data_IF_373946772839
#
_entry.id   IF_373946772839
#
_cell.length_a   1.000
_cell.length_b   1.000
_cell.length_c   1.000
_cell.angle_alpha   90.00
_cell.angle_beta   90.00
_cell.angle_gamma   90.00
#
_symmetry.space_group_name_H-M   'P 1'
#
loop_
_entity.id
_entity.type
_entity.pdbx_description
1 polymer ?
#
# COMPACT_ATOMS: atom_id res chain seq x y z
N UNK A 1 49.31 9.54 -20.64
CA UNK A 1 48.08 9.97 -20.19
C UNK A 1 47.10 8.84 -20.43
N UNK A 2 46.58 8.27 -19.87
CA UNK A 2 46.02 6.52 -19.59
C UNK A 2 44.26 7.98 -19.79
N UNK A 3 43.76 6.81 -20.50
CA UNK A 3 42.18 6.84 -20.63
C UNK A 3 41.32 6.79 -19.16
N UNK A 4 42.11 6.77 -17.91
CA UNK A 4 41.29 6.80 -16.79
C UNK A 4 41.77 8.50 -16.18
N UNK A 5 42.39 9.57 -16.68
CA UNK A 5 43.02 10.43 -16.00
C UNK A 5 41.85 12.08 -16.89
N UNK A 6 41.25 11.43 -18.39
CA UNK A 6 40.34 12.08 -18.81
C UNK A 6 39.19 12.15 -18.29
N UNK A 7 38.60 11.21 -17.57
CA UNK A 7 37.13 10.78 -17.06
C UNK A 7 37.05 11.47 -15.65
N UNK A 8 38.30 12.01 -15.02
CA UNK A 8 38.32 12.60 -13.71
C UNK A 8 38.62 14.09 -13.92
N UNK A 9 38.29 14.76 -15.01
CA UNK A 9 38.75 16.19 -15.28
C UNK A 9 37.16 16.63 -15.94
N UNK A 10 35.83 15.61 -16.13
CA UNK A 10 34.77 16.01 -16.59
C UNK A 10 33.90 16.23 -15.05
N UNK A 11 34.47 16.03 -14.52
CA UNK A 11 33.60 16.36 -13.17
C UNK A 11 33.63 17.23 -12.24
N UNK A 12 34.45 18.22 -12.54
CA UNK A 12 34.88 19.27 -11.64
C UNK A 12 33.82 20.43 -11.57
N UNK A 13 33.05 20.57 -11.74
CA UNK A 13 32.08 21.89 -11.99
C UNK A 13 31.09 21.83 -11.82
N UNK A 14 30.04 20.91 -11.00
CA UNK A 14 28.72 20.92 -10.04
C UNK A 14 29.12 21.59 -8.34
N UNK A 15 28.34 22.61 -8.48
CA UNK A 15 28.20 23.59 -7.35
C UNK A 15 28.16 22.66 -5.92
N UNK A 16 28.66 23.35 -4.94
CA UNK A 16 28.74 23.08 -3.60
C UNK A 16 27.16 22.67 -3.16
N UNK A 17 26.54 21.99 -3.20
CA UNK A 17 25.42 21.99 -2.33
C UNK A 17 24.74 20.05 -2.06
N UNK A 18 25.39 19.09 -2.82
CA UNK A 18 25.09 17.72 -2.03
C UNK A 18 26.14 16.35 -2.72
N UNK A 19 27.16 15.97 -1.83
CA UNK A 19 27.90 15.31 -1.93
C UNK A 19 27.04 13.79 -2.67
N UNK A 20 27.15 13.64 -4.06
CA UNK A 20 26.58 12.68 -4.55
C UNK A 20 27.67 11.58 -4.29
N UNK A 21 27.30 9.90 -4.65
CA UNK A 21 27.88 8.96 -4.29
C UNK A 21 29.29 8.85 -5.06
N UNK A 22 30.32 8.97 -4.56
CA UNK A 22 31.41 8.83 -5.09
C UNK A 22 32.05 7.26 -6.02
N UNK A 23 32.74 8.09 -6.90
CA UNK A 23 32.49 6.59 -8.54
C UNK A 23 33.23 5.60 -7.83
N UNK A 24 33.97 5.64 -6.37
CA UNK A 24 34.95 4.62 -5.82
C UNK A 24 33.96 4.10 -5.01
N UNK A 25 32.93 4.36 -4.29
CA UNK A 25 32.05 3.95 -3.47
C UNK A 25 31.15 2.62 -4.16
N UNK A 26 31.02 3.38 -5.48
CA UNK A 26 30.16 2.18 -6.29
C UNK A 26 31.03 1.35 -6.67
N UNK A 27 31.98 1.10 -7.29
CA UNK A 27 32.78 0.61 -7.70
C UNK A 27 33.41 -0.18 -6.62
N UNK A 28 33.67 0.56 -5.60
CA UNK A 28 33.65 -0.87 -4.11
C UNK A 28 32.55 -2.20 -3.84
N UNK A 29 31.65 -1.48 -3.86
CA UNK A 29 29.84 -1.99 -3.75
C UNK A 29 30.19 -3.05 -4.77
N UNK A 30 30.16 -2.71 -6.14
CA UNK A 30 29.96 -3.75 -7.25
C UNK A 30 31.24 -4.60 -6.93
N UNK A 31 32.20 -4.71 -6.98
CA UNK A 31 33.40 -5.05 -6.61
C UNK A 31 33.15 -6.09 -5.86
N UNK A 32 33.43 -5.55 -3.98
CA UNK A 32 33.50 -6.57 -2.97
C UNK A 32 32.03 -6.64 -2.39
N UNK A 33 30.88 -6.25 -2.96
CA UNK A 33 29.64 -6.26 -2.15
C UNK A 33 29.68 -6.04 -0.67
N UNK A 34 30.29 -5.15 -0.66
CA UNK A 34 30.65 -4.34 1.07
C UNK A 34 30.98 -3.06 1.35
N UNK A 35 29.96 -2.13 1.47
CA UNK A 35 30.35 -0.40 1.80
C UNK A 35 29.46 -0.21 2.76
N UNK A 36 29.92 -0.62 4.57
CA UNK A 36 29.42 -0.08 5.35
C UNK A 36 29.61 1.49 5.69
N UNK A 37 28.45 1.97 5.95
CA UNK A 37 28.30 3.83 6.02
C UNK A 37 29.15 4.63 4.79
N UNK A 38 29.07 4.11 4.09
CA UNK A 38 29.55 4.69 2.56
C UNK A 38 28.30 5.58 2.02
N UNK A 39 28.72 6.40 0.74
CA UNK A 39 28.22 7.43 0.54
C UNK A 39 27.53 7.07 -0.50
N UNK A 40 26.57 6.90 -0.95
CA UNK A 40 25.62 6.10 -2.09
C UNK A 40 24.99 6.80 -2.74
N UNK A 41 24.66 7.88 -2.14
CA UNK A 41 23.30 9.21 -2.51
C UNK A 41 23.29 9.62 -3.39
N UNK A 42 22.09 9.25 -4.56
CA UNK A 42 21.60 9.88 -5.73
C UNK A 42 22.62 8.48 -6.31
N UNK A 43 22.98 7.14 -6.11
CA UNK A 43 23.90 6.61 -7.22
C UNK A 43 23.05 5.35 -7.85
N UNK A 44 23.32 5.74 -9.21
CA UNK A 44 22.45 4.30 -10.49
C UNK A 44 22.85 2.94 -9.97
N UNK A 45 22.32 2.03 -9.60
CA UNK A 45 21.99 1.32 -9.24
C UNK A 45 21.49 0.03 -9.47
N UNK A 46 20.73 0.69 -10.70
CA UNK A 46 19.63 -0.49 -11.06
C UNK A 46 20.00 -1.77 -11.77
N UNK A 47 19.10 -2.62 -11.71
CA UNK A 47 19.86 -4.20 -12.19
C UNK A 47 20.93 -4.50 -11.33
N UNK A 48 21.29 -3.76 -10.17
CA UNK A 48 23.04 -4.03 -9.67
C UNK A 48 22.44 -5.81 -9.04
N UNK A 49 23.54 -6.36 -9.22
CA UNK A 49 23.85 -7.89 -8.46
C UNK A 49 24.32 -7.85 -7.08
N UNK A 50 23.65 -7.31 -6.02
CA UNK A 50 24.00 -7.01 -4.85
C UNK A 50 23.47 -8.01 -3.78
N UNK A 51 23.34 -9.18 -4.12
CA UNK A 51 22.77 -10.11 -3.20
C UNK A 51 23.59 -10.79 -2.24
N UNK A 52 23.78 -10.51 -0.57
CA UNK A 52 24.49 -10.35 0.36
C UNK A 52 25.31 -9.75 0.72
N UNK A 53 24.90 -8.35 -0.14
CA UNK A 53 25.50 -7.08 0.12
C UNK A 53 25.65 -6.60 1.34
N UNK A 54 26.88 -6.95 2.22
CA UNK A 54 27.06 -5.51 3.54
C UNK A 54 26.68 -3.78 3.40
N UNK A 55 25.82 -3.58 3.34
CA UNK A 55 25.17 -2.43 2.98
C UNK A 55 25.08 -1.29 4.31
N UNK A 56 25.25 -2.17 6.11
CA UNK A 56 24.95 -1.41 7.04
C UNK A 56 25.41 -0.08 7.51
N UNK A 57 24.62 0.87 7.69
CA UNK A 57 24.35 2.51 7.86
C UNK A 57 24.50 2.95 6.57
N UNK A 58 24.73 2.82 5.52
CA UNK A 58 24.99 3.37 3.86
C UNK A 58 24.15 4.13 4.01
N UNK A 59 24.65 5.30 3.17
CA UNK A 59 23.84 6.56 2.70
C UNK A 59 23.16 6.13 1.26
N UNK A 60 22.01 5.83 1.12
CA UNK A 60 21.17 5.65 0.43
C UNK A 60 20.16 6.45 -0.34
N UNK A 61 20.22 7.52 0.35
CA UNK A 61 18.91 8.36 -0.26
C UNK A 61 19.21 9.00 -1.66
N UNK A 62 17.92 9.17 -2.26
CA UNK A 62 17.32 9.33 -3.74
C UNK A 62 18.20 8.09 -4.30
N UNK A 63 19.04 7.15 -3.83
CA UNK A 63 19.49 6.20 -4.81
C UNK A 63 18.62 5.38 -5.48
N UNK A 64 18.88 4.77 -6.78
CA UNK A 64 18.16 4.29 -8.02
C UNK A 64 18.53 2.79 -7.94
N UNK A 65 17.55 1.79 -7.19
CA UNK A 65 17.74 0.53 -6.64
C UNK A 65 17.17 -0.15 -7.43
N UNK A 66 16.54 0.28 -8.56
CA UNK A 66 15.04 -0.47 -9.29
C UNK A 66 15.83 -1.58 -9.82
N UNK A 67 14.63 -2.73 -9.45
CA UNK A 67 14.96 -4.09 -9.92
C UNK A 67 16.38 -4.94 -9.60
N UNK A 68 16.85 -4.20 -8.58
CA UNK A 68 18.14 -4.32 -8.14
C UNK A 68 17.90 -5.73 -7.54
N UNK A 69 18.98 -7.15 -7.30
CA UNK A 69 18.57 -8.27 -6.54
C UNK A 69 19.70 -7.74 -4.83
N UNK A 70 18.82 -7.89 -3.99
CA UNK A 70 19.55 -7.55 -2.84
C UNK A 70 19.13 -8.58 -1.82
N UNK A 71 18.65 -9.62 -2.34
CA UNK A 71 18.40 -11.03 -1.66
C UNK A 71 19.89 -11.34 -0.33
N UNK A 72 19.10 -11.20 0.78
CA UNK A 72 20.37 -11.52 1.99
C UNK A 72 21.02 -10.18 2.11
N UNK A 73 20.68 -9.12 1.92
CA UNK A 73 21.85 -8.17 2.21
C UNK A 73 21.36 -7.79 3.29
N UNK A 74 22.19 -7.27 4.09
CA UNK A 74 22.12 -6.19 5.42
C UNK A 74 22.61 -5.14 5.07
N UNK A 75 21.29 -4.51 5.47
CA UNK A 75 20.71 -3.08 5.04
C UNK A 75 20.50 -2.39 6.48
N UNK A 76 20.84 -2.71 7.67
CA UNK A 76 20.88 -2.53 8.74
C UNK A 76 20.86 -1.03 9.12
N UNK A 77 19.74 0.13 9.58
CA UNK A 77 20.23 1.48 9.63
C UNK A 77 21.10 1.83 8.56
N UNK A 78 20.42 1.65 6.98
CA UNK A 78 20.86 2.62 6.05
C UNK A 78 19.83 3.32 5.89
N UNK A 79 20.02 4.45 5.16
CA UNK A 79 19.65 5.82 4.73
C UNK A 79 19.03 5.29 3.73
N UNK A 80 17.60 5.09 3.50
CA UNK A 80 17.14 4.75 1.99
C UNK A 80 16.02 6.05 1.59
N UNK A 81 16.21 6.67 2.30
CA UNK A 81 15.03 8.13 2.12
C UNK A 81 14.89 8.69 0.92
N UNK A 82 13.70 8.12 0.37
CA UNK A 82 13.22 9.14 -1.51
C UNK A 82 13.95 8.14 -2.33
N UNK A 83 14.42 7.21 -2.04
CA UNK A 83 15.41 6.16 -3.13
C UNK A 83 14.27 5.03 -3.64
N UNK A 84 14.82 4.81 -4.79
CA UNK A 84 13.62 3.91 -5.42
C UNK A 84 14.61 2.40 -5.67
N UNK A 85 13.45 1.50 -4.89
CA UNK A 85 13.74 0.06 -5.00
C UNK A 85 12.65 -0.77 -5.49
N UNK A 86 12.19 0.26 -7.08
CA UNK A 86 10.97 -0.57 -7.69
C UNK A 86 11.54 -1.96 -8.42
N UNK A 87 10.58 -2.71 -8.08
CA UNK A 87 10.83 -4.52 -8.56
C UNK A 87 11.61 -4.58 -7.98
N UNK A 88 12.83 -4.04 -6.75
CA UNK A 88 13.72 -5.10 -6.29
C UNK A 88 13.50 -6.36 -5.67
N UNK A 89 14.36 -6.93 -5.54
CA UNK A 89 14.39 -8.47 -4.91
C UNK A 89 15.00 -7.97 -3.62
N UNK A 90 13.96 -8.11 -2.20
CA UNK A 90 14.67 -7.62 -0.98
C UNK A 90 14.26 -9.46 -0.16
N UNK A 91 13.94 -10.09 -0.65
CA UNK A 91 14.26 -11.79 0.03
C UNK A 91 15.11 -11.56 0.64
N UNK A 92 14.61 -12.06 2.54
CA UNK A 92 15.42 -12.39 2.79
C UNK A 92 16.55 -11.11 3.96
N UNK A 93 16.21 -10.51 3.13
CA UNK A 93 17.35 -8.97 3.91
C UNK A 93 16.82 -8.50 4.86
N UNK A 94 17.84 -7.59 5.55
CA UNK A 94 17.71 -7.25 7.13
C UNK A 94 17.79 -5.59 7.14
N UNK A 95 16.47 -5.10 7.00
CA UNK A 95 16.66 -3.86 7.12
C UNK A 95 16.02 -3.45 7.97
N UNK A 96 16.43 -3.94 9.48
CA UNK A 96 16.13 -2.92 10.94
C UNK A 96 16.90 -2.08 10.97
N UNK A 97 16.19 -0.98 11.50
CA UNK A 97 16.67 0.56 11.46
C UNK A 97 16.94 1.10 10.59
N UNK A 98 16.69 0.97 8.89
CA UNK A 98 16.75 1.90 8.30
C UNK A 98 15.62 2.41 7.64
N UNK A 99 15.69 3.69 7.32
CA UNK A 99 14.87 5.16 7.04
C UNK A 99 14.04 4.84 5.62
N UNK A 100 12.74 4.46 5.73
CA UNK A 100 12.16 4.28 4.33
C UNK A 100 11.82 5.29 3.72
N UNK A 101 11.61 6.56 4.75
CA UNK A 101 10.55 7.53 4.01
C UNK A 101 11.01 7.92 3.12
N UNK A 102 9.50 7.61 2.26
CA UNK A 102 9.57 8.20 0.79
C UNK A 102 9.73 7.30 -0.20
N UNK A 103 10.45 6.18 0.52
CA UNK A 103 10.99 4.97 -0.49
C UNK A 103 10.19 4.63 -1.69
N UNK A 104 10.36 4.35 -2.69
CA UNK A 104 9.52 3.91 -3.06
C UNK A 104 9.78 1.88 -3.57
N UNK A 105 9.21 0.94 -3.11
CA UNK A 105 9.24 0.06 -2.50
C UNK A 105 7.76 -0.78 -3.66
N UNK A 106 7.47 0.06 -4.70
CA UNK A 106 6.40 -0.59 -5.39
C UNK A 106 7.19 -1.73 -6.19
N UNK A 107 6.42 -3.07 -6.03
CA UNK A 107 6.22 -4.43 -6.67
C UNK A 107 7.48 -5.12 -5.96
N UNK A 108 8.11 -4.40 -5.41
CA UNK A 108 9.31 -5.23 -4.64
C UNK A 108 8.93 -6.59 -3.99
N UNK A 109 9.90 -7.55 -4.25
CA UNK A 109 9.70 -8.47 -3.14
C UNK A 109 10.36 -8.83 -1.87
N UNK A 110 9.79 -8.46 -0.41
CA UNK A 110 10.12 -8.63 0.70
C UNK A 110 9.69 -9.38 1.29
N UNK A 111 9.61 -10.34 0.85
CA UNK A 111 9.24 -11.83 1.41
C UNK A 111 10.34 -11.84 2.54
N UNK A 112 10.36 -13.03 3.88
CA UNK A 112 11.35 -13.19 4.79
C UNK A 112 11.97 -11.62 5.32
N UNK A 113 12.18 -10.64 4.38
CA UNK A 113 12.61 -9.35 5.19
C UNK A 113 12.69 -8.88 6.49
N UNK A 114 13.80 -8.59 7.03
CA UNK A 114 13.61 -8.38 8.81
C UNK A 114 13.44 -6.55 8.82
N UNK A 115 11.86 -6.04 8.84
CA UNK A 115 11.95 -4.88 8.88
C UNK A 115 11.47 -3.89 9.75
N UNK A 116 11.57 -3.05 10.32
CA UNK A 116 10.41 -2.88 11.55
C UNK A 116 9.58 -1.93 10.71
N UNK A 117 7.95 -2.71 11.11
CA UNK A 117 6.74 -2.57 10.39
C UNK A 117 6.22 -0.81 10.24
N UNK A 118 6.64 0.14 11.27
CA UNK A 118 6.31 0.86 11.08
C UNK A 118 7.16 2.58 9.92
N UNK A 119 8.75 1.86 9.62
CA UNK A 119 8.62 2.70 8.55
C UNK A 119 8.34 2.12 7.32
N UNK A 120 7.45 1.11 7.00
CA UNK A 120 6.72 0.82 5.90
C UNK A 120 5.62 2.01 5.80
N UNK A 121 5.25 2.79 6.69
CA UNK A 121 3.95 3.89 6.86
C UNK A 121 4.11 5.15 5.69
N UNK A 122 5.34 5.29 6.05
CA UNK A 122 6.08 6.20 5.13
C UNK A 122 6.41 6.38 3.48
N UNK A 123 6.47 4.55 3.20
CA UNK A 123 6.89 4.70 1.94
C UNK A 123 5.86 3.75 0.55
N UNK A 124 6.01 3.69 -0.33
CA UNK A 124 4.98 3.43 -1.40
C UNK A 124 5.49 1.73 -1.47
N UNK A 125 4.44 0.83 -1.28
CA UNK A 125 4.18 -0.40 -1.20
C UNK A 125 3.54 -1.64 -2.00
N UNK A 126 2.59 -0.52 -3.21
CA UNK A 126 1.25 -1.14 -3.58
C UNK A 126 2.49 -2.03 -4.58
N UNK A 127 1.95 -3.35 -4.49
CA UNK A 127 2.21 -4.38 -5.22
C UNK A 127 3.33 -5.38 -5.10
N UNK A 128 3.46 -4.77 -3.67
CA UNK A 128 5.47 -5.60 -2.93
C UNK A 128 5.12 -6.95 -1.76
N UNK A 129 5.81 -7.72 -2.37
CA UNK A 129 5.49 -9.18 -1.66
C UNK A 129 6.17 -9.31 -0.03
N UNK A 130 5.21 -9.81 0.98
CA UNK A 130 6.25 -10.28 2.40
C UNK A 130 5.59 -8.88 3.04
N UNK A 131 4.93 -8.22 2.78
CA UNK A 131 4.26 -7.13 3.44
C UNK A 131 3.12 -7.98 4.04
N UNK A 132 3.63 -7.65 6.04
CA UNK A 132 2.09 -7.94 6.75
C UNK A 132 1.14 -6.97 6.65
N UNK A 133 0.03 -7.18 7.23
CA UNK A 133 -1.08 -6.56 7.37
C UNK A 133 -1.18 -5.27 8.13
N UNK A 134 0.19 -5.72 9.35
CA UNK A 134 0.25 -4.58 10.29
C UNK A 134 1.02 -3.29 9.25
N UNK A 135 2.13 -3.66 8.66
CA UNK A 135 3.09 -2.93 7.80
C UNK A 135 2.19 -2.16 6.99
N UNK A 136 1.45 -2.76 6.46
CA UNK A 136 0.26 -2.08 5.45
C UNK A 136 -0.08 -0.52 5.66
N UNK A 137 0.12 0.24 4.63
CA UNK A 137 -1.01 1.65 5.14
C UNK A 137 -2.60 1.57 4.98
N UNK A 138 -3.62 2.51 5.50
CA UNK A 138 -4.75 2.08 5.84
C UNK A 138 -5.31 2.28 4.16
N UNK A 139 -4.03 3.63 3.21
CA UNK A 139 -4.94 3.48 1.62
C UNK A 139 -4.65 2.14 0.91
N UNK A 140 -3.20 1.65 0.96
CA UNK A 140 -3.21 0.50 0.45
C UNK A 140 -4.11 -0.93 1.14
N UNK A 141 -4.77 -1.22 2.16
CA UNK A 141 -5.52 -2.27 2.61
C UNK A 141 -7.01 -1.84 2.21
N UNK A 142 -6.89 -0.07 2.11
CA UNK A 142 -8.62 0.03 1.61
C UNK A 142 -8.71 -0.05 -0.52
N UNK A 143 -7.27 0.41 -0.63
CA UNK A 143 -7.68 0.29 -2.04
C UNK A 143 -7.72 -1.14 -2.71
N UNK A 144 -6.57 -2.21 -1.95
CA UNK A 144 -6.94 -3.65 -2.07
C UNK A 144 -8.67 -4.22 -1.83
N UNK A 145 -8.40 -4.04 -0.99
CA UNK A 145 -10.57 -4.16 -0.96
C UNK A 145 -11.05 -3.87 -1.60
N UNK A 146 -11.06 -2.40 -2.18
CA UNK A 146 -11.80 -2.14 -3.40
C UNK A 146 -11.51 -3.19 -4.82
N UNK A 147 -10.14 -3.38 -5.11
CA UNK A 147 -9.53 -4.24 -6.45
C UNK A 147 -10.58 -5.64 -5.97
N UNK A 148 -10.43 -6.16 -4.87
CA UNK A 148 -10.77 -7.37 -4.65
C UNK A 148 -12.00 -7.46 -4.99
N UNK A 149 -13.19 -5.95 -4.34
CA UNK A 149 -14.48 -6.59 -4.49
C UNK A 149 -15.10 -6.28 -5.99
N UNK A 150 -14.31 -4.98 -7.16
CA UNK A 150 -14.35 -5.53 -8.44
C UNK A 150 -14.34 -6.38 -9.02
N UNK A 151 -12.99 -7.72 -8.50
CA UNK A 151 -12.86 -8.60 -9.17
C UNK A 151 -14.18 -9.81 -8.71
N UNK A 152 -15.39 -9.02 -7.61
CA UNK A 152 -16.58 -9.56 -7.40
C UNK A 152 -15.75 -10.84 -6.07
N UNK A 153 -14.38 -10.66 -5.94
CA UNK A 153 -13.98 -11.43 -4.53
C UNK A 153 -14.31 -10.92 -3.12
N UNK A 154 -15.51 -11.29 -2.84
CA UNK A 154 -16.15 -10.49 -1.67
C UNK A 154 -15.49 -11.25 -0.51
N UNK A 155 -15.28 -11.83 -0.14
CA UNK A 155 -14.58 -12.38 1.50
C UNK A 155 -13.01 -12.07 1.19
N UNK A 156 -12.21 -11.90 0.41
CA UNK A 156 -11.17 -10.84 0.14
C UNK A 156 -11.10 -9.85 0.45
N UNK A 157 -12.39 -8.72 -0.43
CA UNK A 157 -12.71 -7.52 -0.02
C UNK A 157 -12.80 -7.64 1.49
N UNK A 158 -13.61 -8.01 1.94
CA UNK A 158 -14.05 -8.05 3.74
C UNK A 158 -12.88 -7.94 4.42
N UNK A 159 -11.85 -8.80 4.45
CA UNK A 159 -10.68 -9.41 4.48
C UNK A 159 -9.64 -8.08 4.92
N UNK A 160 -9.56 -7.19 3.71
CA UNK A 160 -9.03 -6.39 3.48
C UNK A 160 -9.23 -5.19 3.65
N UNK A 161 -10.87 -5.24 3.97
CA UNK A 161 -11.37 -3.45 4.66
C UNK A 161 -11.11 -3.81 5.92
N UNK A 162 -11.54 -4.67 6.53
CA UNK A 162 -11.29 -5.72 8.15
C UNK A 162 -10.19 -4.83 8.32
N UNK A 163 -8.93 -5.06 7.60
CA UNK A 163 -7.92 -4.82 8.01
C UNK A 163 -7.32 -3.10 8.05
N UNK A 164 -8.28 -2.81 6.74
CA UNK A 164 -7.90 -1.04 7.23
C UNK A 164 -8.72 -0.63 7.90
N UNK A 165 -9.92 -0.56 8.34
CA UNK A 165 -10.44 -0.54 9.61
C UNK A 165 -9.91 -0.41 10.67
N UNK A 166 -9.20 -1.58 11.46
CA UNK A 166 -8.16 -1.69 12.27
C UNK A 166 -7.32 -0.59 12.39
N UNK A 167 -6.67 -0.34 11.10
CA UNK A 167 -5.70 1.06 10.72
C UNK A 167 -6.48 2.23 11.20
N UNK A 168 -7.64 2.15 10.78
CA UNK A 168 -8.52 3.49 10.54
C UNK A 168 -10.14 3.39 11.30
N UNK A 169 -10.17 3.34 12.09
CA UNK A 169 -11.33 3.29 12.92
C UNK A 169 -12.79 3.69 12.81
N UNK A 170 -12.02 5.05 12.57
CA UNK A 170 -13.15 6.97 11.83
C UNK A 170 -13.40 6.66 10.24
N UNK A 171 -12.67 5.84 9.89
CA UNK A 171 -13.22 5.86 7.80
C UNK A 171 -14.51 5.35 7.85
N UNK A 172 -15.34 6.22 7.49
CA UNK A 172 -16.76 6.01 7.25
C UNK A 172 -16.89 4.87 6.42
N UNK A 173 -15.96 5.40 4.90
CA UNK A 173 -16.16 4.29 3.91
C UNK A 173 -15.86 3.04 4.14
N UNK A 174 -14.39 2.90 4.50
CA UNK A 174 -14.29 1.61 4.61
C UNK A 174 -15.15 0.47 5.11
N UNK A 175 -15.74 0.75 6.08
CA UNK A 175 -16.98 0.54 6.86
C UNK A 175 -18.33 0.04 5.82
N UNK A 176 -18.34 1.30 5.32
CA UNK A 176 -19.57 1.25 4.13
C UNK A 176 -19.20 0.11 3.15
N UNK A 177 -17.64 -0.28 2.74
CA UNK A 177 -17.37 -1.15 1.75
C UNK A 177 -17.11 -2.51 2.19
N UNK A 178 -16.78 -2.31 3.56
CA UNK A 178 -17.20 -3.68 3.97
C UNK A 178 -18.72 -4.27 4.12
N UNK A 179 -19.37 -3.58 4.77
CA UNK A 179 -20.95 -3.48 4.48
C UNK A 179 -21.44 -4.23 3.40
N UNK A 180 -20.92 -3.42 2.08
CA UNK A 180 -21.85 -4.04 1.01
C UNK A 180 -20.99 -5.49 0.65
N UNK A 181 -19.80 -5.60 1.09
CA UNK A 181 -19.01 -6.90 0.54
C UNK A 181 -19.03 -8.16 1.56
N UNK A 182 -20.14 -7.74 2.64
CA UNK A 182 -21.15 -8.39 3.49
C UNK A 182 -21.81 -8.91 2.99
N UNK A 183 -22.87 -7.91 2.87
CA UNK A 183 -24.21 -8.08 1.64
C UNK A 183 -23.94 -9.44 0.54
N UNK A 184 -22.90 -8.74 -0.27
CA UNK A 184 -22.75 -9.68 -1.62
C UNK A 184 -22.34 -10.89 -1.13
N UNK A 185 -22.15 -11.22 -0.01
CA UNK A 185 -21.94 -12.99 0.45
C UNK A 185 -23.49 -13.52 1.21
N UNK A 186 -24.80 -13.03 1.35
CA UNK A 186 -26.01 -12.69 2.03
C UNK A 186 -25.75 -12.62 3.80
N UNK A 187 -24.13 -12.00 4.20
CA UNK A 187 -24.11 -11.60 5.41
C UNK A 187 -25.06 -10.73 5.94
N UNK A 188 -26.29 -10.20 5.79
CA UNK A 188 -27.32 -9.21 5.78
C UNK A 188 -27.34 -8.65 7.30
N UNK A 189 -27.17 -9.35 8.69
CA UNK A 189 -26.91 -8.47 9.63
C UNK A 189 -25.76 -8.02 10.15
N UNK A 190 -25.05 -8.52 9.07
CA UNK A 190 -23.42 -8.13 9.84
C UNK A 190 -23.48 -7.11 8.68
N UNK A 191 -23.68 -7.02 7.52
CA UNK A 191 -23.84 -5.65 6.70
C UNK A 191 -24.57 -4.50 7.12
N UNK A 192 -25.56 -4.61 7.95
CA UNK A 192 -26.65 -3.69 8.11
C UNK A 192 -26.10 -3.00 9.35
N UNK A 193 -25.30 -4.15 10.55
CA UNK A 193 -24.37 -2.99 11.13
C UNK A 193 -23.35 -2.62 10.77
N UNK A 194 -22.32 -2.88 10.31
CA UNK A 194 -21.50 -1.91 9.68
C UNK A 194 -21.89 -0.60 8.56
N UNK A 195 -22.99 -0.96 7.35
CA UNK A 195 -23.92 0.58 7.07
C UNK A 195 -23.96 1.19 8.44
N UNK A 196 -24.80 0.65 9.04
CA UNK A 196 -25.50 1.88 10.34
C UNK A 196 -24.32 2.51 11.13
N UNK A 197 -23.20 2.05 11.28
CA UNK A 197 -21.94 2.71 11.42
C UNK A 197 -21.51 3.34 10.98
N UNK A 198 -21.02 2.81 9.67
CA UNK A 198 -20.60 4.07 8.59
C UNK A 198 -21.75 5.28 8.66
N UNK A 199 -22.92 5.25 8.56
CA UNK A 199 -24.02 6.44 8.85
C UNK A 199 -23.64 6.99 9.81
N UNK A 200 -23.21 6.72 11.41
CA UNK A 200 -23.44 7.27 12.32
C UNK A 200 -21.91 8.24 12.02
N UNK A 201 -20.64 8.03 11.56
CA UNK A 201 -19.74 8.43 11.28
C UNK A 201 -19.45 9.19 10.04
N UNK A 202 -20.44 9.24 9.11
CA UNK A 202 -20.71 10.43 7.82
C UNK A 202 -21.60 11.36 8.46
N UNK A 203 -22.63 11.26 9.08
CA UNK A 203 -23.42 12.19 10.27
C UNK A 203 -22.49 13.15 11.34
N UNK A 204 -21.42 12.42 12.18
CA UNK A 204 -20.22 12.99 12.85
C UNK A 204 -19.57 13.98 11.77
N UNK A 205 -19.10 13.56 10.84
CA UNK A 205 -18.48 14.48 9.44
C UNK A 205 -19.19 15.58 9.08
N UNK A 206 -20.17 15.64 9.44
CA UNK A 206 -20.96 16.61 9.02
C UNK A 206 -22.05 16.25 7.63
N UNK A 207 -21.89 14.79 6.74
CA UNK A 207 -22.40 14.69 6.08
C UNK A 207 -23.90 13.73 6.58
N UNK A 208 -24.77 14.66 6.96
CA UNK A 208 -25.80 14.30 7.32
C UNK A 208 -27.08 13.40 6.46
N UNK A 209 -26.88 13.55 4.92
CA UNK A 209 -27.72 13.05 4.30
C UNK A 209 -27.44 11.66 3.66
N UNK A 210 -25.99 11.41 3.70
CA UNK A 210 -25.15 10.44 3.25
C UNK A 210 -25.37 8.95 4.64
N UNK A 211 -25.29 9.95 5.59
CA UNK A 211 -25.24 9.41 6.85
C UNK A 211 -26.86 8.60 7.10
N UNK A 212 -27.94 9.63 6.47
CA UNK A 212 -29.11 8.94 6.88
C UNK A 212 -29.81 7.90 5.78
N UNK A 213 -29.47 8.33 4.39
CA UNK A 213 -29.64 6.99 3.26
C UNK A 213 -28.74 6.08 3.91
N UNK A 214 -27.79 5.41 4.38
CA UNK A 214 -26.93 4.33 5.02
C UNK A 214 -27.69 3.80 6.17
N UNK A 215 -28.06 3.97 7.30
CA UNK A 215 -28.86 3.77 7.99
C UNK A 215 -30.18 3.15 7.52
N UNK A 216 -30.68 4.17 6.62
CA UNK A 216 -31.91 3.70 6.19
C UNK A 216 -31.69 2.07 5.26
N UNK A 217 -31.10 2.16 4.22
CA UNK A 217 -30.16 0.90 3.76
C UNK A 217 -30.19 -0.13 4.85
N UNK A 218 -29.04 0.23 5.95
CA UNK A 218 -29.34 -0.95 6.65
C UNK A 218 -30.14 -1.34 7.60
N UNK A 219 -31.38 -0.94 7.83
CA UNK A 219 -32.69 -1.33 8.38
C UNK A 219 -33.28 -2.13 6.72
N UNK A 220 -33.10 -1.73 5.67
CA UNK A 220 -34.18 -2.50 5.07
C UNK A 220 -33.16 -3.95 4.97
N UNK A 221 -31.97 -3.65 4.50
CA UNK A 221 -31.52 -5.19 4.66
C UNK A 221 -31.53 -6.19 5.96
N UNK A 222 -31.36 -5.41 7.13
CA UNK A 222 -31.73 -6.46 8.08
C UNK A 222 -33.40 -7.07 8.34
N UNK A 223 -34.02 -6.42 7.86
CA UNK A 223 -35.42 -6.88 7.50
C UNK A 223 -35.47 -8.14 6.61
N UNK A 224 -34.65 -8.27 5.96
CA UNK A 224 -34.61 -9.35 4.31
C UNK A 224 -35.67 -8.93 3.31
N UNK A 225 -35.71 -9.66 2.56
CA UNK A 225 -36.36 -9.45 1.76
C UNK A 225 -37.85 -9.45 1.87
N UNK A 226 -38.94 -8.63 1.58
CA UNK A 226 -40.47 -9.39 2.19
C UNK A 226 -40.54 -10.14 1.19
N UNK A 227 -41.13 -11.41 1.25
CA UNK A 227 -41.68 -11.83 0.90
C UNK A 227 -42.99 -11.47 1.03
N UNK A 228 -43.62 -10.87 -0.73
CA UNK A 228 -44.96 -10.56 -0.53
C UNK A 228 -44.81 -11.87 -1.48
N UNK A 229 -45.64 -13.06 -0.77
CA UNK A 229 -46.67 -14.05 -1.13
C UNK A 229 -47.81 -13.75 -2.18
N UNK A 230 -47.78 -13.74 -3.28
CA UNK A 230 -48.86 -13.37 -4.62
C UNK A 230 -48.66 -14.42 -5.93
N UNK A 231 -49.55 -15.15 -5.81
CA UNK A 231 -50.03 -16.29 -6.46
C UNK A 231 -49.18 -15.37 -8.10
N UNK A 232 -47.84 -16.27 -8.45
CA UNK A 232 -47.70 -16.56 -9.95
C UNK A 232 -46.79 -15.65 -10.39
N UNK A 233 -45.58 -16.58 -10.83
CA UNK A 233 -44.59 -15.55 -12.01
C UNK A 233 -43.81 -14.48 -11.57
N UNK A 234 -42.37 -15.30 -11.25
CA UNK A 234 -41.44 -14.16 -11.37
C UNK A 234 -40.68 -13.64 -9.98
N UNK A 235 -40.08 -14.27 -9.21
CA UNK A 235 -38.91 -13.78 -7.89
C UNK A 235 -38.83 -12.18 -8.56
N UNK A 236 -39.83 -10.96 -8.27
CA UNK A 236 -39.22 -9.54 -8.07
C UNK A 236 -38.74 -9.34 -6.59
N UNK A 237 -37.17 -10.22 -6.77
CA UNK A 237 -36.56 -9.90 -5.39
C UNK A 237 -35.62 -8.13 -5.57
N UNK A 238 -36.61 -7.55 -5.33
CA UNK A 238 -36.37 -5.96 -4.97
C UNK A 238 -36.86 -5.14 -4.42
N UNK A 239 -35.92 -5.53 -3.08
CA UNK A 239 -36.00 -4.49 -1.98
C UNK A 239 -35.40 -2.98 -2.05
N UNK A 240 -36.18 -2.14 -2.00
CA UNK A 240 -35.56 -0.36 -2.15
C UNK A 240 -34.21 -0.42 -1.55
N UNK A 241 -34.05 -1.61 -0.97
CA UNK A 241 -31.91 -1.82 -0.01
C UNK A 241 -31.41 -1.64 -1.09
N UNK A 242 -31.66 -2.80 -2.11
CA UNK A 242 -30.55 -3.06 -3.34
C UNK A 242 -30.55 -1.97 -3.77
N UNK A 243 -31.64 -0.89 -3.84
CA UNK A 243 -31.87 -0.08 -5.31
C UNK A 243 -30.81 0.91 -4.88
N UNK A 244 -31.08 1.26 -3.54
CA UNK A 244 -30.41 2.40 -2.94
C UNK A 244 -29.01 2.19 -2.45
N UNK A 245 -28.32 0.97 -2.16
CA UNK A 245 -26.49 0.20 -2.68
C UNK A 245 -26.32 0.09 -4.34
N UNK A 246 -27.45 -0.06 -4.49
CA UNK A 246 -26.40 -0.07 -6.17
C UNK A 246 -26.56 1.47 -6.70
N UNK A 247 -26.78 2.80 -6.02
CA UNK A 247 -26.71 3.93 -6.43
C UNK A 247 -25.68 4.56 -5.56
N UNK A 248 -25.58 4.33 -4.34
CA UNK A 248 -24.41 3.90 -3.44
C UNK A 248 -23.11 3.65 -3.96
N UNK A 249 -23.22 2.25 -4.68
CA UNK A 249 -21.93 1.79 -4.88
C UNK A 249 -20.92 2.65 -5.88
N UNK A 250 -21.80 3.21 -7.37
CA UNK A 250 -21.32 4.40 -7.72
C UNK A 250 -20.71 5.48 -6.66
N UNK A 251 -21.10 5.96 -5.99
CA UNK A 251 -20.91 6.82 -5.11
C UNK A 251 -19.43 6.84 -4.18
N UNK A 252 -19.52 5.18 -3.68
CA UNK A 252 -18.26 4.86 -3.36
C UNK A 252 -17.18 4.61 -3.80
N UNK A 253 -17.51 3.96 -5.17
CA UNK A 253 -16.37 3.90 -6.50
C UNK A 253 -15.68 5.39 -6.60
N UNK A 254 -16.35 6.20 -6.47
CA UNK A 254 -16.31 7.66 -7.21
C UNK A 254 -15.30 8.23 -5.57
N UNK A 255 -15.87 7.92 -4.50
CA UNK A 255 -15.15 8.87 -3.52
C UNK A 255 -13.70 7.89 -3.35
N UNK A 256 -13.78 6.56 -3.68
CA UNK A 256 -12.26 5.57 -4.34
C UNK A 256 -11.70 5.95 -4.88
N UNK A 257 -11.68 7.24 -5.71
CA UNK A 257 -10.82 7.47 -6.68
C UNK A 257 -9.51 7.48 -6.18
N UNK A 258 -8.14 7.55 -7.07
CA UNK A 258 -7.35 7.58 -6.38
C UNK A 258 -6.86 8.86 -5.73
N UNK A 259 -6.68 8.84 -4.06
CA UNK A 259 -6.46 9.85 -3.44
C UNK A 259 -4.50 10.06 -4.04
N UNK A 260 -4.29 11.50 -5.02
CA UNK A 260 -3.07 11.01 -4.94
C UNK A 260 -2.21 12.30 -4.02
#
# INVERSE_FOLDING_TARGET
MTKRQLLLLLIGLLSAGEAMAGPDAILQLLDKKSCSGCNLQGADLVYAELQRAQLPKAKLQGANLGRANLSNANLRGADLTDASLQGANLHRADLRGAKLKGTDLRSADLTDARLDPEQLASSHTEGAKGITAQARSYAELHNDGVKASLAAKHPEAEQRFSEAIAKKPDAAISWMARGISRQEQGRNAEAAADLNYAGKLYEQAGEMELGQQLQKAATGIAKGPKIVHGNGMGSQMLSGAWSMLQQLAPLAIKLMGPSF
#
